data_IF_104755549296
#
_entry.id   IF_104755549296
#
_cell.length_a   1.000
_cell.length_b   1.000
_cell.length_c   1.000
_cell.angle_alpha   90.00
_cell.angle_beta   90.00
_cell.angle_gamma   90.00
#
_symmetry.space_group_name_H-M   'P 1'
#
loop_
_entity.id
_entity.type
_entity.pdbx_description
1 polymer ?
#
# COMPACT_ATOMS: atom_id res chain seq x y z
N UNK A 1 5.40 -3.26 10.06
CA UNK A 1 4.54 -4.66 9.96
C UNK A 1 3.91 -4.18 8.86
N UNK A 2 4.19 -5.53 8.11
CA UNK A 2 3.60 -5.48 6.47
C UNK A 2 2.49 -6.60 6.87
N UNK A 3 1.62 -6.15 6.30
CA UNK A 3 0.04 -7.21 6.27
C UNK A 3 -0.39 -7.15 5.27
N UNK A 4 -0.99 -8.20 4.30
CA UNK A 4 -1.61 -8.20 2.53
C UNK A 4 -2.72 -9.04 2.67
N UNK A 5 -3.64 -8.02 1.68
CA UNK A 5 -5.12 -8.25 1.28
C UNK A 5 -5.00 -8.77 -0.30
N UNK A 6 -4.81 -9.82 -0.42
CA UNK A 6 -4.72 -10.62 -1.44
C UNK A 6 -5.89 -11.59 -2.00
N UNK A 7 -6.09 -11.97 -3.25
CA UNK A 7 -7.50 -12.54 -4.22
C UNK A 7 -7.07 -12.38 -5.65
N UNK A 8 -7.56 -13.02 -6.31
CA UNK A 8 -7.88 -12.38 -7.75
C UNK A 8 -9.29 -10.65 -8.17
N UNK A 9 -8.31 -10.98 -9.35
CA UNK A 9 -9.31 -9.50 -9.60
C UNK A 9 -10.62 -9.40 -9.41
N UNK A 10 -11.35 -8.23 -8.90
CA UNK A 10 -13.00 -8.57 -8.49
C UNK A 10 -13.21 -9.13 -7.21
N UNK A 11 -12.36 -9.61 -6.53
CA UNK A 11 -12.87 -9.93 -5.30
C UNK A 11 -13.25 -9.75 -3.71
N UNK A 12 -13.11 -7.62 -4.45
CA UNK A 12 -13.52 -6.84 -3.17
C UNK A 12 -12.30 -6.86 -2.42
N UNK A 13 -11.15 -6.74 -2.53
CA UNK A 13 -10.05 -6.24 -2.31
C UNK A 13 -10.10 -5.02 -1.41
N UNK A 14 -10.58 -3.87 -2.61
CA UNK A 14 -10.28 -2.67 -2.42
C UNK A 14 -11.86 -2.11 -1.37
N UNK A 15 -12.73 -2.48 -1.77
CA UNK A 15 -13.80 -2.61 -0.30
C UNK A 15 -13.14 -2.59 0.87
N UNK A 16 -12.62 -4.14 1.10
CA UNK A 16 -11.42 -4.65 2.45
C UNK A 16 -10.58 -3.49 2.58
N UNK A 17 -9.68 -3.15 2.10
CA UNK A 17 -8.76 -1.80 2.89
C UNK A 17 -9.19 -0.66 2.84
N UNK A 18 -10.01 -0.09 2.00
CA UNK A 18 -11.20 1.36 2.70
C UNK A 18 -11.54 0.61 3.73
N UNK A 19 -12.29 0.00 4.23
CA UNK A 19 -12.97 -0.89 5.41
C UNK A 19 -11.50 -0.23 6.31
N UNK A 20 -10.88 -1.05 6.36
CA UNK A 20 -9.48 -0.97 7.29
C UNK A 20 -8.98 0.61 7.33
N UNK A 21 -8.71 1.64 6.11
CA UNK A 21 -8.64 2.35 6.36
C UNK A 21 -8.93 3.19 7.46
N UNK A 22 -10.56 3.39 7.05
CA UNK A 22 -11.35 4.07 8.02
C UNK A 22 -11.95 3.75 9.11
N UNK A 23 -11.42 2.31 9.35
CA UNK A 23 -11.23 1.53 11.04
C UNK A 23 -10.19 2.04 11.74
N UNK A 24 -8.93 2.45 10.77
CA UNK A 24 -7.41 2.82 11.17
C UNK A 24 -7.60 4.09 12.09
N UNK A 25 -7.61 4.89 11.29
CA UNK A 25 -7.74 6.56 11.46
C UNK A 25 -9.01 7.03 12.36
N UNK A 26 -9.82 6.21 13.17
CA UNK A 26 -10.71 6.67 14.25
C UNK A 26 -9.16 6.35 15.41
N UNK A 27 -9.05 5.37 15.64
CA UNK A 27 -7.71 5.02 16.63
C UNK A 27 -6.00 5.15 16.37
N UNK A 28 -6.15 5.52 15.22
CA UNK A 28 -4.35 6.32 15.29
C UNK A 28 -4.04 7.52 15.77
N UNK A 29 -2.96 7.35 16.67
CA UNK A 29 -2.43 8.24 17.29
C UNK A 29 -1.65 9.33 16.39
N UNK A 30 -0.89 8.98 14.97
CA UNK A 30 -0.18 9.62 14.32
C UNK A 30 -1.03 8.90 12.88
N UNK A 31 -0.40 9.45 11.65
CA UNK A 31 -1.09 10.09 10.57
C UNK A 31 -1.57 8.72 9.78
N UNK A 32 -2.81 8.22 9.55
CA UNK A 32 -3.53 7.10 8.44
C UNK A 32 -2.72 7.93 7.06
N UNK A 33 -2.09 7.30 5.93
CA UNK A 33 -1.87 7.37 4.69
C UNK A 33 -2.69 6.16 4.04
N UNK A 34 -3.10 6.80 2.87
CA UNK A 34 -3.76 5.93 2.01
C UNK A 34 -3.62 6.33 0.13
N UNK A 35 -2.28 5.38 -0.23
CA UNK A 35 -1.45 5.39 -1.80
C UNK A 35 -2.73 4.45 -2.11
N UNK A 36 -2.84 5.07 -3.88
CA UNK A 36 -3.15 4.35 -4.48
C UNK A 36 -2.93 4.80 -6.20
N UNK A 37 -3.13 4.48 -7.16
CA UNK A 37 -2.72 4.37 -8.19
C UNK A 37 -3.93 5.89 -9.13
N UNK A 38 -4.84 5.92 -8.98
CA UNK A 38 -5.44 7.22 -9.48
C UNK A 38 -6.43 7.47 -8.56
N UNK A 39 -7.46 8.79 -8.23
CA UNK A 39 -8.25 9.40 -7.62
C UNK A 39 -9.56 8.34 -7.34
N UNK A 40 -11.01 8.85 -7.03
CA UNK A 40 -12.31 8.30 -7.15
C UNK A 40 -12.70 7.63 -5.76
N UNK A 41 -11.76 7.49 -4.81
CA UNK A 41 -12.20 7.39 -3.27
C UNK A 41 -12.99 7.99 -2.28
N UNK A 42 -12.73 9.52 -2.72
CA UNK A 42 -13.03 10.72 -1.84
C UNK A 42 -14.62 10.67 -1.15
N UNK A 43 -15.06 9.91 -1.86
CA UNK A 43 -16.70 9.79 -0.93
C UNK A 43 -16.68 8.75 -0.20
N UNK A 44 -15.52 7.24 -0.11
CA UNK A 44 -15.40 6.75 0.82
C UNK A 44 -14.78 6.30 1.86
N UNK A 45 -13.90 7.36 1.94
CA UNK A 45 -12.80 7.81 3.04
C UNK A 45 -12.92 8.99 3.66
N UNK A 46 -12.30 8.81 5.05
CA UNK A 46 -12.81 9.29 6.01
C UNK A 46 -11.56 10.69 6.19
N UNK A 47 -11.87 11.95 6.52
CA UNK A 47 -11.39 12.98 6.28
C UNK A 47 -9.64 13.44 6.76
N UNK A 48 -9.61 12.52 7.99
CA UNK A 48 -8.74 12.66 8.54
C UNK A 48 -7.35 11.51 7.56
N UNK A 49 -7.34 10.99 6.90
CA UNK A 49 -7.43 10.10 6.13
C UNK A 49 -6.47 10.54 5.11
N UNK A 50 -4.56 11.09 4.66
CA UNK A 50 -4.19 11.33 4.05
C UNK A 50 -4.04 10.47 2.42
N UNK A 51 -5.11 11.06 1.38
CA UNK A 51 -4.70 9.76 0.37
C UNK A 51 -3.83 10.77 -0.39
N UNK A 52 -3.10 9.80 -1.39
CA UNK A 52 -2.07 10.30 -1.89
C UNK A 52 -1.90 9.14 -2.91
N UNK A 53 -2.36 10.04 -5.05
CA UNK A 53 -2.77 9.27 -5.79
C UNK A 53 -1.50 9.13 -6.39
N UNK A 54 -0.77 7.97 -7.05
CA UNK A 54 0.06 8.33 -7.99
C UNK A 54 0.39 8.26 -9.23
N UNK A 55 -0.49 8.53 -10.19
CA UNK A 55 -1.03 9.53 -10.68
C UNK A 55 -0.84 10.83 -10.95
N UNK A 56 -0.72 11.40 -10.21
CA UNK A 56 -0.92 13.16 -9.71
C UNK A 56 0.59 13.18 -9.86
N UNK A 57 1.60 12.44 -9.29
CA UNK A 57 3.04 12.09 -9.58
C UNK A 57 3.77 11.79 -10.58
N UNK A 58 2.95 11.62 -11.41
CA UNK A 58 3.41 10.74 -12.65
C UNK A 58 4.77 9.21 -12.11
N UNK A 59 4.08 8.42 -11.26
CA UNK A 59 4.40 7.27 -10.39
C UNK A 59 4.28 5.95 -11.29
N UNK A 60 4.79 5.65 -11.82
CA UNK A 60 4.21 4.68 -12.90
C UNK A 60 5.32 3.27 -12.93
N UNK A 61 6.20 3.32 -12.56
CA UNK A 61 7.48 2.37 -12.36
C UNK A 61 7.73 1.60 -11.21
N UNK A 62 8.33 0.69 -11.11
CA UNK A 62 8.88 0.04 -9.40
C UNK A 62 10.43 1.19 -9.44
N UNK A 63 11.48 1.47 -10.10
CA UNK A 63 11.99 2.25 -9.08
C UNK A 63 11.29 4.30 -8.34
N UNK A 64 10.36 4.46 -9.34
CA UNK A 64 9.74 5.59 -8.91
C UNK A 64 9.11 5.40 -7.74
N UNK A 65 7.84 3.90 -7.66
CA UNK A 65 7.47 3.52 -6.61
C UNK A 65 8.37 3.64 -5.13
N UNK A 66 9.35 3.08 -5.60
CA UNK A 66 10.53 2.98 -4.39
C UNK A 66 10.73 4.29 -3.43
N UNK A 67 11.34 5.25 -4.61
CA UNK A 67 11.94 6.46 -4.43
C UNK A 67 10.77 7.21 -3.54
N UNK A 68 9.07 7.08 -4.36
CA UNK A 68 8.08 7.55 -3.51
C UNK A 68 7.41 7.48 -2.16
N UNK A 69 7.80 5.97 -1.84
CA UNK A 69 7.41 5.82 -0.35
C UNK A 69 8.51 5.78 0.09
N UNK A 70 10.00 5.89 -0.01
CA UNK A 70 11.42 5.94 1.08
C UNK A 70 10.92 7.69 1.07
N UNK A 71 10.58 8.49 0.09
CA UNK A 71 10.44 9.99 0.73
C UNK A 71 9.45 10.10 1.60
N UNK A 72 8.17 9.43 1.35
CA UNK A 72 7.08 9.56 2.09
C UNK A 72 7.29 9.23 3.72
N UNK A 73 8.00 8.15 3.97
CA UNK A 73 8.44 7.72 5.10
C UNK A 73 9.71 8.69 5.69
N UNK A 74 10.48 8.95 4.99
CA UNK A 74 11.80 9.78 5.49
C UNK A 74 11.22 11.50 6.10
N UNK A 75 10.40 11.78 4.91
CA UNK A 75 10.15 13.19 5.77
C UNK A 75 8.85 13.31 6.88
N UNK A 76 8.00 12.22 6.97
CA UNK A 76 6.65 12.16 7.98
C UNK A 76 7.13 11.09 8.95
N UNK A 77 7.70 11.60 9.97
CA UNK A 77 8.24 10.29 10.75
C UNK A 77 6.79 10.03 11.54
N UNK A 78 5.34 10.92 11.51
CA UNK A 78 4.33 10.74 12.42
C UNK A 78 3.27 9.52 11.36
N UNK A 79 3.46 8.92 10.51
CA UNK A 79 3.06 8.06 9.95
C UNK A 79 3.01 6.72 10.85
N UNK A 80 1.83 6.37 10.89
CA UNK A 80 1.95 5.41 11.72
C UNK A 80 1.02 3.89 11.06
N UNK A 81 0.36 4.54 10.24
CA UNK A 81 -0.32 3.52 9.23
C UNK A 81 -0.21 4.30 7.62
N UNK A 82 0.34 2.98 6.37
CA UNK A 82 0.70 3.47 5.32
C UNK A 82 -0.03 1.76 4.56
N UNK A 83 -1.11 2.67 3.91
CA UNK A 83 -1.75 1.82 3.26
C UNK A 83 -1.61 1.82 1.95
N UNK A 84 -1.65 0.95 0.71
CA UNK A 84 -1.25 1.12 -0.51
C UNK A 84 -2.38 -0.30 -1.35
N UNK A 85 -3.17 0.43 -2.30
CA UNK A 85 -4.17 0.02 -3.06
C UNK A 85 -3.41 -0.80 -4.32
N UNK A 86 -3.37 -1.54 -4.98
CA UNK A 86 -3.22 -1.80 -6.31
C UNK A 86 -1.40 -1.75 -6.32
N UNK A 87 -0.62 -2.58 -5.63
CA UNK A 87 1.02 -1.84 -5.46
C UNK A 87 1.25 -2.41 -6.97
N UNK A 88 1.22 -3.18 -7.65
CA UNK A 88 1.73 -3.76 -9.03
C UNK A 88 1.27 -2.95 -10.06
N UNK A 89 -0.29 -2.43 -10.09
CA UNK A 89 -1.00 -1.10 -11.06
C UNK A 89 -0.08 -0.01 -11.09
N UNK A 90 0.07 0.23 -9.42
CA UNK A 90 1.18 1.61 -9.61
C UNK A 90 2.44 1.45 -10.32
N UNK A 91 3.29 0.86 -10.05
CA UNK A 91 4.37 0.75 -10.31
C UNK A 91 4.54 -0.25 -12.42
N UNK A 92 3.28 -0.28 -12.70
CA UNK A 92 3.01 -1.03 -13.92
C UNK A 92 4.28 -2.09 -14.30
N UNK A 93 3.87 -2.67 -13.02
CA UNK A 93 4.87 -4.04 -13.05
C UNK A 93 4.61 -5.91 -12.59
N UNK A 94 5.25 -6.65 -13.04
CA UNK A 94 4.46 -8.26 -12.19
C UNK A 94 5.09 -8.05 -11.28
N UNK A 95 4.38 -9.02 -10.51
CA UNK A 95 4.39 -8.84 -9.21
C UNK A 95 6.30 -9.67 -8.61
N UNK A 96 6.76 -10.29 -9.85
CA UNK A 96 8.45 -10.60 -9.28
C UNK A 96 9.13 -9.26 -9.54
N UNK A 97 8.39 -8.47 -10.37
CA UNK A 97 9.54 -7.27 -10.27
C UNK A 97 8.85 -6.44 -9.24
N UNK A 98 8.34 -6.46 -7.77
CA UNK A 98 8.04 -5.98 -6.59
C UNK A 98 9.33 -6.53 -5.77
N UNK A 99 10.10 -7.30 -6.11
CA UNK A 99 10.73 -7.54 -5.13
C UNK A 99 11.66 -6.98 -4.19
N UNK A 100 11.98 -5.74 -4.89
CA UNK A 100 13.17 -4.58 -4.40
C UNK A 100 12.43 -3.50 -3.39
N UNK A 101 11.13 -3.66 -4.28
CA UNK A 101 9.91 -2.68 -2.99
C UNK A 101 9.94 -3.30 -1.54
N UNK A 102 9.32 -4.78 -1.45
CA UNK A 102 9.35 -5.47 -0.58
C UNK A 102 11.06 -5.54 0.66
N UNK A 103 11.50 -5.62 -0.12
CA UNK A 103 12.85 -5.44 0.64
C UNK A 103 13.15 -4.01 1.36
N UNK A 104 12.54 -3.24 0.71
CA UNK A 104 12.87 -1.64 1.26
C UNK A 104 11.45 -1.42 2.41
N UNK A 105 10.46 -2.42 2.21
CA UNK A 105 9.47 -1.77 3.09
C UNK A 105 9.96 -2.82 4.42
N UNK A 106 10.33 -3.85 4.30
CA UNK A 106 10.86 -4.65 5.30
C UNK A 106 12.17 -3.77 6.13
N UNK A 107 12.91 -3.14 5.50
CA UNK A 107 13.80 -1.59 6.22
C UNK A 107 13.11 -0.94 6.85
N UNK A 108 12.24 -0.57 6.04
CA UNK A 108 11.48 0.57 7.18
C UNK A 108 11.02 0.41 8.38
N UNK A 109 10.82 1.99 8.75
CA UNK A 109 10.68 1.72 10.55
C UNK A 109 9.79 0.80 10.94
N UNK A 110 9.91 -0.09 12.06
CA UNK A 110 8.82 -1.00 12.61
C UNK A 110 8.16 -0.84 12.79
N UNK A 111 7.98 0.75 13.48
CA UNK A 111 6.66 1.42 13.57
C UNK A 111 5.55 1.53 13.17
N UNK A 112 5.86 1.91 11.51
CA UNK A 112 4.78 2.14 10.54
C UNK A 112 3.77 0.59 10.07
N UNK A 113 3.12 0.74 10.57
CA UNK A 113 1.95 -0.35 9.82
C UNK A 113 1.65 -0.34 8.76
N UNK A 114 2.32 -1.25 7.64
CA UNK A 114 2.08 -1.27 6.20
C UNK A 114 0.63 -2.34 5.83
N UNK A 115 -0.03 -1.98 5.13
CA UNK A 115 -1.22 -2.88 4.38
C UNK A 115 -1.17 -2.86 3.49
N UNK A 116 -1.22 -3.68 2.23
CA UNK A 116 -1.50 -3.47 0.47
C UNK A 116 -2.09 -4.49 0.12
N UNK A 117 -2.48 -4.05 -1.17
CA UNK A 117 -3.75 -5.30 -1.82
C UNK A 117 -2.97 -5.77 -3.03
N UNK A 118 -2.35 -6.80 -3.54
CA UNK A 118 -2.34 -7.96 -4.37
C UNK A 118 -3.42 -8.42 -5.21
N UNK A 119 -3.15 -8.11 -6.16
CA UNK A 119 -4.55 -9.26 -7.44
C UNK A 119 -3.66 -10.19 -7.87
N UNK A 120 -3.62 -11.06 -6.90
CA UNK A 120 -2.84 -13.06 -7.05
C UNK A 120 -3.86 -13.75 -6.11
N UNK A 121 -3.58 -15.08 -6.93
CA UNK A 121 -3.99 -16.08 -6.07
C UNK A 121 -2.45 -16.33 -4.86
N UNK A 122 -3.11 -17.19 -4.24
CA UNK A 122 -1.68 -17.35 -3.26
C UNK A 122 -0.55 -18.35 -3.99
N UNK A 123 -0.96 -19.14 -4.86
CA UNK A 123 -0.48 -20.37 -5.65
C UNK A 123 1.11 -19.30 -6.40
N UNK A 124 0.51 -18.37 -7.39
CA UNK A 124 0.82 -17.66 -8.40
C UNK A 124 1.75 -16.81 -7.35
N UNK A 125 1.60 -16.32 -6.44
CA UNK A 125 2.46 -15.38 -5.86
C UNK A 125 3.91 -15.29 -5.65
N UNK A 126 4.76 -15.12 -5.89
CA UNK A 126 6.33 -14.71 -5.24
C UNK A 126 6.78 -15.29 -3.84
N UNK A 127 7.29 -15.75 -3.95
CA UNK A 127 7.44 -17.05 -2.26
C UNK A 127 8.06 -15.25 -1.12
N UNK A 128 8.55 -14.77 -1.74
CA UNK A 128 8.91 -13.28 -0.89
C UNK A 128 7.56 -12.10 -0.67
N UNK A 129 6.68 -12.27 -1.33
CA UNK A 129 5.05 -11.56 -0.64
C UNK A 129 4.67 -12.46 -0.01
N UNK A 130 4.66 -14.19 -0.42
CA UNK A 130 3.84 -15.14 0.53
C UNK A 130 3.94 -15.40 1.85
N UNK A 131 5.31 -14.85 2.11
CA UNK A 131 5.43 -14.63 4.05
C UNK A 131 5.17 -13.66 4.46
N UNK A 132 4.18 -12.77 3.92
CA UNK A 132 3.27 -11.93 4.43
C UNK A 132 1.79 -12.04 4.69
N UNK A 133 1.16 -13.17 4.03
CA UNK A 133 -0.07 -13.60 3.73
C UNK A 133 -1.02 -13.72 4.51
N UNK A 134 -0.07 -14.70 6.11
CA UNK A 134 -0.70 -14.66 7.16
C UNK A 134 -1.87 -13.84 7.88
#
# INVERSE_FOLDING_TARGET
MISLIYGPKGTGKTKIILEKVNESVKNAKGNVVFLAKSGGYSVAIDFAVKCVFADEYGINNVEQLRGFIKGMLAVNNDIEYLFIDGIARIAECNLVDLKPVFEDLEKADKNVKIVLTISSDFVSMPDFIKKFAN
#
